data_IF_253646850580
#
_entry.id   IF_253646850580
#
_cell.length_a   1.000
_cell.length_b   1.000
_cell.length_c   1.000
_cell.angle_alpha   90.00
_cell.angle_beta   90.00
_cell.angle_gamma   90.00
#
_symmetry.space_group_name_H-M   'P 1'
#
loop_
_entity.id
_entity.type
_entity.pdbx_description
1 polymer ?
#
# COMPACT_ATOMS: atom_id res chain seq x y z
N UNK A 1 -6.20 -37.25 8.66
CA UNK A 1 -6.78 -35.19 8.06
C UNK A 1 -6.11 -34.87 6.82
N UNK A 2 -7.07 -34.32 6.32
CA UNK A 2 -6.14 -33.18 5.22
C UNK A 2 -5.76 -31.91 5.78
N UNK A 3 -4.06 -31.89 4.86
CA UNK A 3 -3.36 -30.57 5.08
C UNK A 3 -4.41 -29.53 4.50
N UNK A 4 -5.19 -28.50 4.89
CA UNK A 4 -5.77 -27.41 4.64
C UNK A 4 -4.05 -26.83 3.78
N UNK A 5 -4.07 -26.45 2.26
CA UNK A 5 -3.45 -26.28 1.50
C UNK A 5 -3.57 -24.51 2.04
N UNK A 6 -2.32 -24.05 2.55
CA UNK A 6 -2.82 -22.66 2.79
C UNK A 6 -2.77 -22.01 1.59
N UNK A 7 -3.78 -21.62 0.73
CA UNK A 7 -3.91 -20.59 -0.57
C UNK A 7 -2.84 -19.51 0.29
N UNK A 8 -1.85 -19.40 -0.29
CA UNK A 8 -0.94 -18.16 -0.89
C UNK A 8 -1.45 -17.06 -1.82
N UNK A 9 -2.03 -15.67 -1.10
CA UNK A 9 -2.50 -14.56 -1.90
C UNK A 9 -1.69 -14.59 -3.03
N UNK A 10 -2.15 -14.24 -4.15
CA UNK A 10 -0.99 -13.73 -5.42
C UNK A 10 -0.39 -11.90 -5.24
N UNK A 11 0.79 -11.33 -5.02
CA UNK A 11 0.91 -9.88 -5.16
C UNK A 11 1.15 -9.87 -6.67
N UNK A 12 0.34 -9.05 -6.82
CA UNK A 12 0.52 -8.20 -8.68
C UNK A 12 1.32 -6.92 -8.41
N UNK A 13 2.03 -7.15 -8.79
CA UNK A 13 2.82 -5.44 -9.29
C UNK A 13 2.40 -4.72 -10.81
N UNK A 14 2.10 -4.01 -10.72
CA UNK A 14 2.07 -3.48 -11.98
C UNK A 14 2.76 -2.11 -12.53
N UNK A 15 3.51 -2.35 -12.97
CA UNK A 15 5.08 -1.38 -13.45
C UNK A 15 4.58 -0.69 -15.09
N UNK A 16 4.49 0.35 -14.91
CA UNK A 16 4.50 1.31 -16.25
C UNK A 16 5.04 2.91 -15.99
N UNK A 17 5.87 3.50 -17.21
CA UNK A 17 5.85 4.95 -17.29
C UNK A 17 4.47 5.65 -16.81
N UNK A 18 4.87 7.13 -16.43
CA UNK A 18 3.66 7.96 -16.47
C UNK A 18 2.72 8.40 -17.18
N UNK A 19 1.42 8.24 -17.65
CA UNK A 19 0.46 8.65 -18.29
C UNK A 19 0.06 7.50 -19.48
N UNK A 20 0.37 6.03 -19.02
CA UNK A 20 0.11 4.85 -19.87
C UNK A 20 -1.00 4.03 -19.04
N UNK A 21 -1.93 4.71 -18.18
CA UNK A 21 -3.08 4.48 -17.50
C UNK A 21 -3.16 3.20 -17.17
N UNK A 22 -2.15 3.02 -16.34
CA UNK A 22 -1.96 2.20 -14.85
C UNK A 22 -3.21 2.12 -14.24
N UNK A 23 -3.27 3.95 -13.82
CA UNK A 23 -4.43 3.72 -12.53
C UNK A 23 -5.67 3.41 -13.36
N UNK A 24 -6.02 3.50 -14.02
CA UNK A 24 -6.96 3.53 -14.75
C UNK A 24 -7.19 1.34 -15.01
N UNK A 25 -6.39 0.87 -15.71
CA UNK A 25 -6.59 -0.90 -15.43
C UNK A 25 -6.63 -1.00 -14.05
N UNK A 26 -5.75 -0.34 -12.98
CA UNK A 26 -6.02 -1.12 -11.46
C UNK A 26 -7.28 -0.92 -11.14
N UNK A 27 -8.16 0.36 -11.23
CA UNK A 27 -9.05 0.25 -10.95
C UNK A 27 -10.18 -0.15 -11.59
N UNK A 28 -10.00 -1.05 -12.78
CA UNK A 28 -10.91 -1.80 -13.43
C UNK A 28 -10.81 -3.13 -13.10
N UNK A 29 -9.84 -3.78 -12.70
CA UNK A 29 -9.29 -5.03 -12.40
C UNK A 29 -10.00 -5.14 -11.15
N UNK A 30 -9.86 -4.19 -9.96
CA UNK A 30 -10.66 -3.76 -8.28
C UNK A 30 -12.12 -4.09 -8.44
N UNK A 31 -12.31 -3.94 -10.28
CA UNK A 31 -14.19 -3.41 -9.79
C UNK A 31 -14.47 -4.93 -10.52
N UNK A 32 -13.78 -5.39 -10.51
CA UNK A 32 -14.15 -7.02 -10.71
C UNK A 32 -14.04 -8.29 -9.40
N UNK A 33 -15.32 -8.33 -8.87
CA UNK A 33 -15.56 -9.08 -8.13
C UNK A 33 -14.97 -10.85 -7.93
N UNK A 34 -14.72 -11.41 -9.31
CA UNK A 34 -14.71 -12.70 -9.58
C UNK A 34 -13.20 -12.76 -9.12
N UNK A 35 -12.50 -11.46 -9.05
CA UNK A 35 -10.92 -11.70 -8.94
C UNK A 35 -10.51 -11.60 -7.74
N UNK A 36 -11.01 -10.86 -6.92
CA UNK A 36 -10.68 -11.12 -5.15
C UNK A 36 -9.86 -10.45 -4.58
N UNK A 37 -9.78 -9.09 -5.76
CA UNK A 37 -8.19 -8.41 -5.10
C UNK A 37 -8.69 -7.35 -4.37
N UNK A 38 -7.61 -6.81 -3.68
CA UNK A 38 -7.49 -5.80 -3.02
C UNK A 38 -6.06 -4.36 -3.25
N UNK A 39 -6.64 -3.49 -3.06
CA UNK A 39 -5.16 -2.68 -3.54
C UNK A 39 -4.59 -2.59 -2.54
N UNK A 40 -3.08 -2.93 -2.34
CA UNK A 40 -1.95 -2.60 -1.17
C UNK A 40 -2.36 -1.21 -0.56
N UNK A 41 -2.39 -0.69 0.40
CA UNK A 41 -2.62 1.17 0.63
C UNK A 41 -1.77 1.30 1.38
N UNK A 42 -0.58 1.80 0.69
CA UNK A 42 0.61 2.40 1.18
C UNK A 42 0.28 2.94 2.86
N UNK A 43 1.88 3.49 3.15
CA UNK A 43 1.41 4.37 4.45
C UNK A 43 2.75 5.69 4.20
N UNK A 44 2.58 6.54 5.00
CA UNK A 44 3.24 7.73 4.79
C UNK A 44 2.53 8.82 6.09
N UNK A 45 4.55 9.17 6.88
CA UNK A 45 4.37 10.30 7.69
C UNK A 45 4.02 11.46 7.53
N UNK A 46 3.65 12.08 6.19
CA UNK A 46 3.45 13.43 5.82
C UNK A 46 1.90 13.51 6.15
N UNK A 47 1.46 14.73 6.59
CA UNK A 47 -0.15 15.35 6.25
C UNK A 47 -0.63 15.11 5.31
N UNK A 48 -2.04 14.72 5.20
CA UNK A 48 -3.05 14.64 3.75
C UNK A 48 -2.92 15.88 2.97
N UNK A 49 -3.13 15.99 1.64
CA UNK A 49 -3.15 16.95 1.20
C UNK A 49 -4.82 17.31 0.78
N UNK A 50 -5.60 18.18 0.48
CA UNK A 50 -6.51 18.81 -0.01
C UNK A 50 -7.79 17.24 0.17
N UNK A 51 -7.75 16.41 -0.64
CA UNK A 51 -9.10 15.52 -0.48
C UNK A 51 -8.29 14.57 -0.46
N UNK A 52 -7.48 14.16 0.05
CA UNK A 52 -6.84 12.90 0.61
C UNK A 52 -7.27 12.06 1.26
N UNK A 53 -7.82 11.17 1.74
CA UNK A 53 -9.25 9.99 2.98
C UNK A 53 -7.52 8.99 3.24
N UNK A 54 -7.40 9.04 4.53
CA UNK A 54 -6.86 8.06 5.48
C UNK A 54 -7.36 6.45 5.64
N UNK A 55 -6.71 5.80 4.88
CA UNK A 55 -6.79 4.01 4.85
C UNK A 55 -7.81 3.91 3.11
N UNK A 56 -7.38 4.86 2.44
CA UNK A 56 -7.90 4.96 1.33
C UNK A 56 -6.48 4.88 0.04
N UNK A 57 -6.23 6.59 0.19
CA UNK A 57 -4.94 7.12 -0.21
C UNK A 57 -4.01 6.62 0.32
N UNK A 58 -3.77 6.63 1.56
CA UNK A 58 -2.66 6.56 2.21
C UNK A 58 -3.15 5.93 3.57
N UNK A 59 -2.09 5.19 4.52
CA UNK A 59 -2.58 5.38 5.74
C UNK A 59 -1.41 6.22 6.38
N UNK A 60 -1.94 7.55 6.62
CA UNK A 60 -0.98 8.82 7.31
C UNK A 60 -0.83 8.30 8.88
N UNK A 61 0.54 7.90 9.10
CA UNK A 61 0.99 7.79 10.43
C UNK A 61 1.63 9.18 11.26
N UNK A 62 1.77 9.21 12.11
CA UNK A 62 2.66 10.17 12.63
C UNK A 62 4.20 9.50 12.47
N UNK A 63 5.11 10.59 12.39
CA UNK A 63 6.36 10.33 12.21
C UNK A 63 6.81 9.43 13.38
N UNK A 64 6.26 9.51 14.55
CA UNK A 64 6.72 8.83 16.05
C UNK A 64 5.86 7.07 15.90
N UNK A 65 4.70 6.92 15.21
CA UNK A 65 3.80 5.78 14.76
C UNK A 65 5.01 5.26 14.20
N UNK A 66 5.35 5.43 12.83
CA UNK A 66 6.25 4.87 11.50
C UNK A 66 7.51 4.86 12.57
N UNK A 67 7.75 5.46 13.01
CA UNK A 67 10.04 4.84 13.69
C UNK A 67 9.03 3.53 14.88
N UNK A 68 8.02 4.04 15.41
CA UNK A 68 7.63 2.46 16.17
C UNK A 68 7.62 1.20 15.49
N UNK A 69 6.91 1.21 14.40
CA UNK A 69 6.50 0.48 13.73
C UNK A 69 7.45 -0.28 12.30
N UNK A 70 8.23 0.57 12.03
CA UNK A 70 9.71 -0.22 11.33
C UNK A 70 10.92 -0.68 12.64
N UNK A 71 10.69 -0.11 14.11
CA UNK A 71 11.05 -0.51 15.17
C UNK A 71 10.49 -2.30 15.63
N UNK A 72 9.29 -2.11 14.91
CA UNK A 72 8.31 -3.61 15.07
C UNK A 72 8.42 -4.58 14.29
N UNK A 73 9.10 -4.26 13.08
CA UNK A 73 9.32 -5.11 11.61
C UNK A 73 8.57 -4.78 11.06
N UNK A 74 7.43 -4.36 11.31
CA UNK A 74 5.68 -4.22 10.57
C UNK A 74 5.92 -3.79 9.42
N UNK A 75 6.53 -3.11 8.25
CA UNK A 75 7.23 -2.65 7.04
C UNK A 75 7.64 -4.05 6.64
N UNK A 76 7.48 -4.33 4.98
CA UNK A 76 8.11 -5.03 4.49
C UNK A 76 9.45 -4.52 3.86
N UNK A 77 8.76 -2.86 3.32
CA UNK A 77 9.62 -2.04 3.26
C UNK A 77 9.45 -1.01 3.13
N UNK A 78 10.59 0.30 3.50
CA UNK A 78 10.39 1.92 3.45
C UNK A 78 11.49 2.94 3.22
N UNK A 79 11.37 3.84 3.11
CA UNK A 79 12.26 4.84 2.47
C UNK A 79 11.94 6.48 3.43
N UNK A 80 12.81 7.48 3.55
CA UNK A 80 12.90 8.23 4.30
C UNK A 80 13.13 9.26 3.22
N UNK A 81 11.72 10.17 2.43
CA UNK A 81 12.26 10.62 1.47
C UNK A 81 12.79 12.21 1.71
N UNK A 82 12.24 12.36 3.13
CA UNK A 82 12.95 14.02 3.86
C UNK A 82 13.31 13.34 4.72
N UNK A 83 13.82 14.88 5.93
CA UNK A 83 14.25 14.44 7.58
C UNK A 83 12.57 14.39 7.95
N UNK A 84 12.31 13.18 9.01
CA UNK A 84 11.61 12.84 9.63
C UNK A 84 10.04 12.93 8.90
N UNK A 85 10.25 12.30 7.39
CA UNK A 85 9.41 11.85 6.55
C UNK A 85 9.81 10.59 5.87
N UNK A 86 8.59 9.61 6.08
CA UNK A 86 8.86 8.26 5.52
C UNK A 86 7.57 7.55 5.09
N UNK A 87 7.71 6.86 4.18
CA UNK A 87 6.93 6.56 3.31
C UNK A 87 7.31 4.97 2.79
N UNK A 88 6.29 3.86 3.18
CA UNK A 88 6.08 2.33 2.62
C UNK A 88 5.71 2.94 0.68
N UNK A 89 5.99 2.31 -0.16
CA UNK A 89 5.88 1.95 -1.66
C UNK A 89 4.66 1.71 -1.89
#
# INVERSE_FOLDING_TARGET
MAATSKKQGKLIVFSAPSGSGKTTIVRHLLGLEELNLEFSISATSRESRGTEIDGTDYYFLSASEFKSKIKNDEFLEWEEVYRDTFMVP
#
